data_IF_841072716714
#
_entry.id   IF_841072716714
#
_cell.length_a   1.000
_cell.length_b   1.000
_cell.length_c   1.000
_cell.angle_alpha   90.00
_cell.angle_beta   90.00
_cell.angle_gamma   90.00
#
_symmetry.space_group_name_H-M   'P 1'
#
loop_
_entity.id
_entity.type
_entity.pdbx_description
1 polymer ?
#
# COMPACT_ATOMS: atom_id res chain seq x y z
N UNK A 1 -5.27 15.23 10.80
CA UNK A 1 -4.62 14.37 9.55
C UNK A 1 -5.51 12.90 9.93
N UNK A 2 -5.47 12.53 8.57
CA UNK A 2 -6.31 11.43 8.66
C UNK A 2 -6.12 10.24 9.13
N UNK A 3 -6.37 9.28 9.81
CA UNK A 3 -5.57 8.06 10.87
C UNK A 3 -5.64 7.12 9.28
N UNK A 4 -5.00 6.43 9.35
CA UNK A 4 -5.25 5.64 8.37
C UNK A 4 -6.16 4.11 8.89
N UNK A 5 -6.51 3.96 9.65
CA UNK A 5 -7.10 2.71 10.57
C UNK A 5 -8.86 3.15 9.52
N UNK A 6 -8.66 4.50 10.36
CA UNK A 6 -10.26 4.82 9.57
C UNK A 6 -10.69 4.51 8.39
N UNK A 7 -9.76 5.32 7.66
CA UNK A 7 -9.63 5.26 5.61
C UNK A 7 -9.65 3.84 5.49
N UNK A 8 -8.88 2.62 6.20
CA UNK A 8 -8.96 1.20 5.98
C UNK A 8 -10.15 0.94 6.23
N UNK A 9 -10.84 1.18 7.20
CA UNK A 9 -12.12 0.65 7.58
C UNK A 9 -13.74 0.91 6.39
N UNK A 10 -12.94 2.21 5.93
CA UNK A 10 -13.82 2.36 4.91
C UNK A 10 -13.76 1.64 3.93
N UNK A 11 -12.74 1.71 3.79
CA UNK A 11 -12.14 0.59 2.12
C UNK A 11 -12.99 -0.85 2.53
N UNK A 12 -12.83 -1.45 3.42
CA UNK A 12 -13.17 -2.77 4.39
C UNK A 12 -14.59 -2.85 4.04
N UNK A 13 -15.33 -1.86 4.35
CA UNK A 13 -16.79 -1.53 4.04
C UNK A 13 -17.55 -1.20 2.67
N UNK A 14 -16.86 -1.41 1.69
CA UNK A 14 -17.16 -1.11 0.49
C UNK A 14 -16.74 -0.12 -0.37
N UNK A 15 -16.02 0.88 0.29
CA UNK A 15 -15.82 2.48 -0.34
C UNK A 15 -14.04 2.60 -0.81
N UNK A 16 -14.55 2.09 -2.36
CA UNK A 16 -13.19 1.99 -2.37
C UNK A 16 -12.38 2.83 -3.09
N UNK A 17 -13.25 4.57 -3.12
CA UNK A 17 -12.76 5.43 -3.38
C UNK A 17 -11.35 5.84 -2.03
N UNK A 18 -11.97 5.34 -1.08
CA UNK A 18 -10.82 5.82 0.30
C UNK A 18 -9.83 4.79 -0.04
N UNK A 19 -9.35 3.96 -0.83
CA UNK A 19 -8.49 3.38 -0.80
C UNK A 19 -7.49 4.32 -1.75
N UNK A 20 -7.38 4.99 -2.68
CA UNK A 20 -6.93 6.39 -3.26
C UNK A 20 -6.21 7.28 -2.45
N UNK A 21 -6.80 7.75 -0.73
CA UNK A 21 -6.31 7.89 -0.07
C UNK A 21 -4.85 7.60 0.35
N UNK A 22 -4.94 6.26 0.22
CA UNK A 22 -3.16 5.73 1.04
C UNK A 22 -2.63 5.34 -0.54
N UNK A 23 -3.65 5.30 -1.75
CA UNK A 23 -2.27 5.30 -2.58
C UNK A 23 -1.19 6.81 -3.04
N UNK A 24 -2.43 7.30 -2.76
CA UNK A 24 -1.50 8.90 -3.02
C UNK A 24 -0.69 8.79 -1.55
N UNK A 25 -0.88 8.57 -0.68
CA UNK A 25 0.48 9.14 0.78
C UNK A 25 1.03 8.14 0.74
N UNK A 26 1.40 6.99 -0.35
CA UNK A 26 2.40 6.33 0.15
C UNK A 26 3.12 5.99 -0.80
N UNK A 27 2.55 6.17 -2.12
CA UNK A 27 2.99 4.73 -3.74
C UNK A 27 4.59 5.96 -3.73
N UNK A 28 4.87 7.22 -3.47
CA UNK A 28 6.01 7.62 -3.97
C UNK A 28 7.38 7.00 -2.61
N UNK A 29 6.74 6.99 -1.56
CA UNK A 29 7.79 6.31 -0.27
C UNK A 29 8.40 4.79 -0.90
N UNK A 30 6.75 3.97 -1.35
CA UNK A 30 6.86 2.62 -1.43
C UNK A 30 7.70 2.42 -2.77
N UNK A 31 7.89 3.57 -4.04
CA UNK A 31 8.70 3.34 -4.71
C UNK A 31 10.30 3.02 -4.61
N UNK A 32 10.42 4.48 -3.75
CA UNK A 32 11.50 5.09 -3.20
C UNK A 32 12.10 3.96 -2.52
N UNK A 33 11.38 2.68 -1.66
CA UNK A 33 11.76 1.96 -0.62
C UNK A 33 12.16 0.61 -1.53
N UNK A 34 11.29 0.63 -2.47
CA UNK A 34 11.69 -0.91 -3.69
C UNK A 34 12.65 -0.24 -3.95
N UNK A 35 12.99 0.76 -4.71
CA UNK A 35 13.85 1.28 -5.75
C UNK A 35 15.57 0.73 -4.64
N UNK A 36 15.52 1.40 -3.75
CA UNK A 36 16.83 0.65 -2.48
C UNK A 36 17.32 -0.62 -3.28
N UNK A 37 16.18 -1.21 -3.01
CA UNK A 37 16.37 -2.93 -3.21
C UNK A 37 17.01 -3.49 -4.66
N UNK A 38 16.42 -2.71 -5.55
CA UNK A 38 16.57 -3.43 -6.95
C UNK A 38 17.39 -2.37 -7.96
N UNK A 39 17.15 -1.25 -7.80
CA UNK A 39 18.05 -0.08 -8.47
C UNK A 39 17.41 0.12 -9.68
N UNK A 40 16.59 -0.44 -10.18
CA UNK A 40 15.60 -0.14 -11.54
C UNK A 40 14.36 0.62 -10.59
N UNK A 41 13.78 2.02 -11.60
CA UNK A 41 13.24 2.79 -10.99
C UNK A 41 12.05 2.63 -11.23
N UNK A 42 12.05 2.08 -13.20
CA UNK A 42 10.74 1.38 -13.56
C UNK A 42 10.13 0.02 -13.26
N UNK A 43 11.47 -0.58 -12.95
CA UNK A 43 10.59 -1.85 -12.36
C UNK A 43 10.30 -1.69 -10.97
N UNK A 44 10.94 -0.47 -9.98
CA UNK A 44 10.41 -0.03 -9.17
C UNK A 44 8.90 0.49 -8.86
N UNK A 45 8.61 1.30 -9.69
CA UNK A 45 7.14 1.47 -9.93
C UNK A 45 6.18 0.42 -10.29
N UNK A 46 6.35 -0.34 -11.18
CA UNK A 46 5.74 -1.61 -11.45
C UNK A 46 5.59 -2.88 -10.14
N UNK A 47 6.49 -2.70 -9.16
CA UNK A 47 6.20 -3.41 -8.16
C UNK A 47 5.39 -2.91 -7.24
N UNK A 48 5.58 -1.27 -7.32
CA UNK A 48 4.63 -0.72 -6.03
C UNK A 48 3.37 -1.00 -6.57
N UNK A 49 3.08 -0.62 -7.56
CA UNK A 49 1.79 -0.38 -8.19
C UNK A 49 1.25 -2.16 -7.99
N UNK A 50 1.32 -3.30 -8.44
CA UNK A 50 1.08 -4.38 -7.84
C UNK A 50 0.99 -4.18 -6.30
N UNK A 51 1.65 -4.27 -5.82
CA UNK A 51 1.55 -4.16 -4.10
C UNK A 51 0.34 -3.83 -4.10
N UNK A 52 -0.11 -2.29 -4.55
CA UNK A 52 -1.09 -1.48 -4.25
C UNK A 52 -2.44 -2.28 -4.79
N UNK A 53 -2.47 -3.30 -5.59
CA UNK A 53 -3.13 -4.31 -5.93
C UNK A 53 -3.28 -5.46 -5.56
N UNK A 54 -2.68 -5.95 -5.08
CA UNK A 54 -2.46 -7.03 -4.03
C UNK A 54 -3.01 -6.45 -2.89
N UNK A 55 -2.72 -5.43 -2.26
CA UNK A 55 -3.51 -5.05 -0.65
C UNK A 55 -4.68 -4.41 -1.19
N UNK A 56 -4.73 -3.98 -1.47
CA UNK A 56 -6.24 -3.96 -2.81
C UNK A 56 -7.49 -5.11 -1.75
N UNK A 57 -6.96 -5.75 -2.95
CA UNK A 57 -7.45 -7.63 -2.83
C UNK A 57 -7.75 -8.03 -1.70
N UNK A 58 -6.76 -7.63 -0.89
CA UNK A 58 -6.22 -8.47 0.44
C UNK A 58 -6.87 -7.20 2.00
N UNK A 59 -7.34 -6.36 1.14
CA UNK A 59 -7.64 -5.63 2.53
C UNK A 59 -8.26 -5.95 3.55
N UNK A 60 -9.31 -7.03 3.88
CA UNK A 60 -9.66 -7.69 4.79
C UNK A 60 -8.63 -8.36 5.62
N UNK A 61 -7.49 -8.48 5.21
CA UNK A 61 -7.03 -9.74 5.87
C UNK A 61 -5.68 -8.51 6.68
N UNK A 62 -5.57 -7.26 6.42
CA UNK A 62 -5.22 -6.28 7.28
C UNK A 62 -5.61 -6.32 8.58
N UNK A 63 -5.04 -6.77 9.92
CA UNK A 63 -5.69 -6.87 11.16
C UNK A 63 -4.87 -5.24 11.88
N UNK A 64 -3.86 -4.66 11.10
CA UNK A 64 -3.24 -4.22 12.13
C UNK A 64 -2.09 -4.10 13.26
N UNK A 65 -1.76 -5.52 13.12
CA UNK A 65 -0.71 -5.86 13.38
C UNK A 65 0.59 -5.05 13.32
N UNK A 66 0.73 -4.47 12.25
CA UNK A 66 1.50 -3.83 11.94
C UNK A 66 0.94 -1.96 11.34
N UNK A 67 1.91 -1.13 11.10
CA UNK A 67 1.22 0.27 10.08
C UNK A 67 0.80 -0.50 8.73
N UNK A 68 -0.26 0.17 8.10
CA UNK A 68 -0.15 0.12 6.60
C UNK A 68 0.91 0.20 5.68
N UNK A 69 1.56 1.09 5.75
CA UNK A 69 2.60 0.69 5.27
C UNK A 69 3.91 -0.35 5.77
N UNK A 70 4.08 -0.53 6.48
CA UNK A 70 4.76 -1.88 6.59
C UNK A 70 4.09 -3.17 6.00
N UNK A 71 2.71 -3.08 6.02
CA UNK A 71 1.95 -4.26 5.37
C UNK A 71 2.56 -4.35 4.13
N UNK A 72 2.20 -3.15 3.02
CA UNK A 72 2.67 -3.07 2.13
C UNK A 72 3.53 -3.25 1.27
N UNK A 73 4.36 -2.54 2.47
CA UNK A 73 5.68 -2.92 2.03
C UNK A 73 6.44 -4.45 1.69
N UNK A 74 5.35 -5.13 2.72
CA UNK A 74 6.09 -6.48 2.60
C UNK A 74 4.99 -7.34 1.63
N UNK A 75 4.50 -7.15 1.50
CA UNK A 75 3.74 -7.71 0.15
C UNK A 75 4.48 -6.97 -1.22
N UNK A 76 4.78 -6.20 -1.32
CA UNK A 76 5.82 -5.51 -2.17
C UNK A 76 7.58 -6.19 -2.91
N UNK A 77 8.01 -6.79 -1.53
CA UNK A 77 9.32 -6.89 -1.76
C UNK A 77 9.16 -8.73 -0.95
N UNK A 78 7.69 -8.97 -1.15
CA UNK A 78 7.72 -10.36 -1.23
C UNK A 78 7.57 -11.14 -2.69
#
# INVERSE_FOLDING_TARGET
MENDINIISLVKKGDVRAFDILVVKYQDRLVYSVFKFCKDFELSQDIAQEAFVKAFRNIDKFRGDSSFYTWIYRIAIN
#
